data_IF_216485165015
#
_entry.id   IF_216485165015
#
_cell.length_a   1.000
_cell.length_b   1.000
_cell.length_c   1.000
_cell.angle_alpha   90.00
_cell.angle_beta   90.00
_cell.angle_gamma   90.00
#
_symmetry.space_group_name_H-M   'P 1'
#
loop_
_entity.id
_entity.type
_entity.pdbx_description
1 polymer ?
#
# COMPACT_ATOMS: atom_id res chain seq x y z
N UNK A 1 -4.15 20.07 12.23
CA UNK A 1 -4.57 19.19 11.40
C UNK A 1 -4.75 19.60 10.17
N UNK A 2 -4.27 19.25 8.88
CA UNK A 2 -3.95 20.25 7.96
C UNK A 2 -4.75 19.76 6.24
N UNK A 3 -5.84 20.13 6.43
CA UNK A 3 -6.67 20.14 5.40
C UNK A 3 -6.17 19.73 4.02
N UNK A 4 -4.94 19.92 3.48
CA UNK A 4 -3.98 19.60 2.66
C UNK A 4 -3.79 17.96 1.96
N UNK A 5 -3.82 17.04 3.45
CA UNK A 5 -3.50 15.80 3.22
C UNK A 5 -5.24 15.40 2.79
N UNK A 6 -6.28 15.70 3.02
CA UNK A 6 -7.40 15.36 2.83
C UNK A 6 -8.00 15.77 1.42
N UNK A 7 -7.21 16.20 0.96
CA UNK A 7 -7.65 17.10 -0.33
C UNK A 7 -6.78 16.14 -1.16
N UNK A 8 -5.20 15.69 -0.92
CA UNK A 8 -5.20 14.43 -1.46
C UNK A 8 -5.09 13.31 -1.59
N UNK A 9 -6.03 12.69 -0.33
CA UNK A 9 -6.62 11.38 -0.27
C UNK A 9 -7.67 11.59 -1.62
N UNK A 10 -8.50 12.62 -1.47
CA UNK A 10 -9.95 12.79 -2.51
C UNK A 10 -9.13 13.03 -3.47
N UNK A 11 -8.64 13.52 -3.90
CA UNK A 11 -7.75 13.59 -5.63
C UNK A 11 -7.43 11.83 -6.17
N UNK A 12 -6.19 11.22 -5.20
CA UNK A 12 -6.07 10.00 -5.64
C UNK A 12 -7.29 8.86 -5.52
N UNK A 13 -8.26 9.49 -4.84
CA UNK A 13 -9.46 8.59 -4.96
C UNK A 13 -9.92 8.75 -5.88
N UNK A 14 -9.86 10.03 -6.42
CA UNK A 14 -11.15 10.61 -7.80
C UNK A 14 -10.06 9.86 -9.07
N UNK A 15 -8.54 9.39 -8.66
CA UNK A 15 -8.17 8.54 -9.73
C UNK A 15 -8.18 7.75 -10.15
N UNK A 16 -7.72 6.75 -8.88
CA UNK A 16 -7.39 5.59 -8.63
C UNK A 16 -8.68 4.89 -8.41
N UNK A 17 -9.76 5.57 -7.90
CA UNK A 17 -11.21 4.68 -7.77
C UNK A 17 -11.38 3.91 -6.50
N UNK A 18 -11.52 3.04 -7.35
CA UNK A 18 -11.73 1.41 -5.06
C UNK A 18 -10.61 0.90 -5.66
N UNK A 19 -9.69 0.28 -6.56
CA UNK A 19 -8.29 -0.32 -6.25
C UNK A 19 -7.29 0.67 -4.88
N UNK A 20 -7.25 1.86 -5.27
CA UNK A 20 -6.51 2.86 -4.21
C UNK A 20 -7.26 2.56 -2.86
N UNK A 21 -8.60 2.90 -3.12
CA UNK A 21 -9.20 2.50 -1.46
C UNK A 21 -9.04 1.18 -0.96
N UNK A 22 -9.10 0.35 -1.73
CA UNK A 22 -9.27 -0.71 -0.95
C UNK A 22 -8.11 -1.57 -1.05
N UNK A 23 -6.64 -0.94 -1.71
CA UNK A 23 -5.40 -1.44 -1.31
C UNK A 23 -5.08 -0.56 -0.45
N UNK A 24 -5.40 0.85 0.01
CA UNK A 24 -5.11 1.77 0.76
C UNK A 24 -5.69 0.49 2.49
N UNK A 25 -6.87 0.59 2.24
CA UNK A 25 -7.67 -0.38 3.48
C UNK A 25 -6.74 -1.59 4.28
N UNK A 26 -6.43 -2.35 2.74
CA UNK A 26 -5.26 -3.02 3.57
C UNK A 26 -3.92 -2.71 4.10
N UNK A 27 -3.49 -1.69 3.85
CA UNK A 27 -2.11 -1.51 4.33
C UNK A 27 -2.48 -1.38 5.99
N UNK A 28 -3.35 -0.22 5.91
CA UNK A 28 -3.88 0.42 6.80
C UNK A 28 -4.42 -0.92 8.79
N UNK A 29 -5.10 -1.89 7.51
CA UNK A 29 -5.36 -2.60 8.59
C UNK A 29 -4.31 -3.72 9.08
N UNK A 30 -3.00 -3.93 7.86
CA UNK A 30 -2.44 -5.27 8.30
C UNK A 30 -0.90 -4.23 8.80
N UNK A 31 -0.83 -3.36 8.76
CA UNK A 31 0.48 -2.33 9.81
C UNK A 31 1.35 -3.09 9.41
N UNK A 32 2.17 -3.22 8.43
CA UNK A 32 3.12 -4.12 8.30
C UNK A 32 4.45 -3.65 9.10
N UNK A 33 4.58 -2.51 9.34
CA UNK A 33 6.03 -1.61 9.74
C UNK A 33 5.31 -0.75 11.41
N UNK A 34 3.87 -1.05 11.20
CA UNK A 34 3.27 -0.59 12.90
C UNK A 34 3.24 0.90 12.71
N UNK A 35 3.19 1.62 11.90
CA UNK A 35 3.16 3.26 12.38
C UNK A 35 1.60 3.29 12.54
N UNK A 36 0.66 2.71 12.39
CA UNK A 36 -0.75 3.07 12.54
C UNK A 36 -0.92 2.97 13.97
N UNK A 37 -0.38 1.41 14.68
CA UNK A 37 -0.47 1.18 16.03
C UNK A 37 0.50 2.34 16.84
N UNK A 38 1.26 2.96 16.11
CA UNK A 38 2.06 4.13 17.31
C UNK A 38 1.72 5.15 16.90
N UNK A 39 -0.03 5.46 16.30
CA UNK A 39 -0.72 6.46 16.68
C UNK A 39 -0.33 7.48 15.14
N UNK A 40 0.29 7.24 14.41
CA UNK A 40 0.23 7.45 13.01
C UNK A 40 -0.79 8.14 12.43
N UNK A 41 -1.40 8.96 11.45
CA UNK A 41 -2.73 9.04 10.59
C UNK A 41 -3.29 8.14 9.92
N UNK A 42 -4.01 7.70 9.70
CA UNK A 42 -4.96 6.55 8.69
C UNK A 42 -3.97 6.29 7.50
N UNK A 43 -4.17 7.85 6.68
CA UNK A 43 -3.50 8.20 5.31
C UNK A 43 -2.08 7.93 5.41
N UNK A 44 -1.15 7.18 6.41
CA UNK A 44 0.79 7.63 6.35
C UNK A 44 0.81 6.73 5.26
N UNK A 45 0.23 5.63 4.88
CA UNK A 45 0.64 4.95 3.60
C UNK A 45 0.24 5.42 2.57
N UNK A 46 -0.48 5.82 2.50
CA UNK A 46 -0.94 6.15 0.57
C UNK A 46 0.10 7.13 -0.21
N UNK A 47 0.89 7.27 0.54
CA UNK A 47 2.10 7.78 -0.46
C UNK A 47 2.63 6.83 -0.91
N UNK A 48 2.95 5.31 -0.13
CA UNK A 48 3.54 3.99 -0.79
C UNK A 48 2.54 3.42 -1.50
N UNK A 49 1.17 3.88 -1.24
CA UNK A 49 0.38 2.85 -1.90
C UNK A 49 0.61 3.51 -3.36
N UNK A 50 0.27 4.42 -3.58
CA UNK A 50 0.30 5.72 -4.39
C UNK A 50 1.83 4.76 -5.65
N UNK A 51 2.81 4.61 -5.12
CA UNK A 51 3.64 4.19 -5.84
C UNK A 51 3.85 2.27 -5.86
N UNK A 52 3.07 1.75 -5.29
CA UNK A 52 2.82 0.05 -5.51
C UNK A 52 1.69 -0.16 -6.66
N UNK A 53 0.77 0.70 -6.45
CA UNK A 53 -0.13 0.77 -7.68
C UNK A 53 0.10 0.45 -8.68
N UNK A 54 1.11 1.27 -9.78
CA UNK A 54 1.18 1.42 -11.13
C UNK A 54 1.83 0.16 -11.46
N UNK A 55 2.82 -0.39 -10.56
CA UNK A 55 3.93 -1.62 -10.73
C UNK A 55 2.95 -2.75 -10.45
N UNK A 56 1.57 -2.67 -10.27
CA UNK A 56 0.62 -4.36 -9.59
C UNK A 56 0.95 -4.66 -11.19
N UNK A 57 0.89 -3.95 -12.42
CA UNK A 57 0.81 -4.35 -13.95
C UNK A 57 1.88 -5.09 -14.26
N UNK A 58 3.12 -5.39 -13.60
CA UNK A 58 4.01 -5.50 -13.76
C UNK A 58 4.28 -6.92 -13.04
N UNK A 59 3.16 -7.02 -11.63
CA UNK A 59 3.29 -8.36 -11.23
C UNK A 59 2.42 -9.62 -12.59
N UNK A 60 2.78 -11.12 -11.93
CA UNK A 60 2.17 -11.84 -12.43
C UNK A 60 1.51 -13.24 -10.81
N UNK A 61 1.83 -12.46 -9.99
CA UNK A 61 1.72 -13.22 -8.63
C UNK A 61 1.63 -12.79 -7.23
N UNK A 62 0.97 -13.08 -6.50
CA UNK A 62 0.99 -12.81 -4.91
C UNK A 62 2.60 -12.38 -4.67
N UNK A 63 3.48 -13.75 -4.99
CA UNK A 63 4.60 -13.50 -4.92
C UNK A 63 5.79 -12.19 -5.38
N UNK A 64 5.28 -11.60 -6.34
CA UNK A 64 5.69 -10.41 -7.37
C UNK A 64 5.50 -9.18 -6.42
N UNK A 65 4.18 -9.45 -6.22
CA UNK A 65 3.27 -8.34 -5.37
C UNK A 65 3.89 -8.06 -3.90
N UNK A 66 4.28 -9.49 -3.25
CA UNK A 66 5.15 -8.86 -1.93
C UNK A 66 6.47 -8.26 -2.48
N UNK A 67 7.12 -8.76 -3.47
CA UNK A 67 8.29 -7.68 -3.90
C UNK A 67 8.38 -6.67 -4.02
N UNK A 68 7.20 -6.01 -5.24
CA UNK A 68 6.97 -5.04 -5.44
C UNK A 68 6.79 -3.72 -4.26
N UNK A 69 6.06 -4.75 -3.21
CA UNK A 69 5.13 -3.80 -1.68
C UNK A 69 6.49 -3.76 -1.13
N UNK A 70 7.85 -4.97 -0.59
CA UNK A 70 9.09 -4.70 -0.10
C UNK A 70 9.99 -3.49 -0.41
N UNK A 71 9.97 -3.74 -2.06
CA UNK A 71 11.24 -2.76 -2.54
C UNK A 71 10.75 -1.07 -2.29
N UNK A 72 9.36 -0.86 -2.50
CA UNK A 72 8.78 0.48 -2.60
C UNK A 72 9.15 1.17 -0.97
N UNK A 73 8.53 -0.13 -0.03
CA UNK A 73 8.70 0.27 1.56
C UNK A 73 9.89 0.50 1.83
N UNK A 74 10.85 -0.14 1.30
CA UNK A 74 12.55 -0.09 1.44
C UNK A 74 12.78 1.16 1.11
N UNK A 75 12.36 1.78 -0.07
CA UNK A 75 12.75 2.62 -0.49
C UNK A 75 12.56 4.08 0.34
N UNK A 76 10.89 3.81 0.71
CA UNK A 76 10.27 4.89 1.60
C UNK A 76 11.06 5.41 2.99
N UNK A 77 11.31 3.70 3.77
CA UNK A 77 11.79 3.84 5.50
C UNK A 77 13.13 3.37 5.33
N UNK A 78 13.81 2.90 4.04
CA UNK A 78 14.68 1.94 4.46
C UNK A 78 14.93 0.50 4.72
N UNK A 79 16.18 -0.37 4.56
CA UNK A 79 15.80 -1.53 4.99
C UNK A 79 15.44 -1.82 6.36
N UNK A 80 15.72 -1.08 7.00
CA UNK A 80 16.24 -1.43 8.63
C UNK A 80 14.95 -1.47 9.48
N UNK A 81 13.81 -0.49 9.00
CA UNK A 81 12.80 0.34 9.42
C UNK A 81 11.54 -0.81 8.58
N UNK A 82 11.91 -0.76 7.30
CA UNK A 82 10.97 -1.88 6.50
C UNK A 82 10.75 -3.02 7.27
N UNK A 83 12.34 -4.01 7.03
CA UNK A 83 12.30 -5.30 7.78
C UNK A 83 12.24 -6.07 6.59
N UNK A 84 11.74 -7.15 7.45
CA UNK A 84 12.12 -8.55 6.53
C UNK A 84 11.04 -8.53 5.09
N UNK A 85 10.74 -8.98 4.30
CA UNK A 85 9.67 -9.30 2.73
C UNK A 85 8.43 -9.98 3.54
N UNK A 86 9.13 -11.26 4.32
CA UNK A 86 7.83 -11.94 4.97
C UNK A 86 6.67 -11.37 5.96
N UNK A 87 7.19 -9.64 6.28
CA UNK A 87 5.59 -8.75 7.02
C UNK A 87 4.93 -9.02 5.84
N UNK A 88 4.92 -8.76 4.65
CA UNK A 88 4.69 -8.01 3.53
C UNK A 88 3.57 -9.49 2.35
N UNK A 89 3.95 -10.64 3.95
CA UNK A 89 3.19 -11.62 2.73
C UNK A 89 1.84 -11.91 2.84
N UNK A 90 0.95 -11.12 3.86
CA UNK A 90 -0.47 -11.63 3.95
C UNK A 90 -0.93 -10.24 3.36
N UNK A 91 -0.70 -8.61 3.15
CA UNK A 91 -0.55 -7.63 2.38
C UNK A 91 -1.21 -7.68 1.22
N UNK A 92 -0.08 -8.60 0.53
CA UNK A 92 0.34 -8.74 -1.01
C UNK A 92 -0.92 -9.43 -1.58
N UNK A 93 -0.82 -10.76 -0.83
CA UNK A 93 -1.94 -11.99 -1.12
C UNK A 93 -2.86 -11.28 -1.40
N UNK A 94 -3.43 -10.62 -0.26
CA UNK A 94 -4.71 -9.39 -0.52
C UNK A 94 -5.21 -8.42 -1.74
N UNK A 95 -3.60 -7.79 -1.77
CA UNK A 95 -3.23 -7.03 -2.73
C UNK A 95 -3.87 -7.50 -4.35
N UNK A 96 -3.02 -8.74 -4.47
CA UNK A 96 -3.20 -9.45 -5.44
C UNK A 96 -4.37 -9.85 -5.63
N UNK A 97 -5.35 -10.67 -5.08
CA UNK A 97 -7.18 -10.74 -4.89
C UNK A 97 -7.55 -9.48 -5.91
N UNK A 98 -7.46 -8.44 -4.83
CA UNK A 98 -8.06 -7.42 -4.90
C UNK A 98 -7.58 -6.56 -6.76
N UNK A 99 -6.59 -6.70 -6.63
CA UNK A 99 -5.84 -6.33 -8.30
C UNK A 99 -6.84 -6.96 -9.52
N UNK A 100 -6.58 -8.45 -9.22
CA UNK A 100 -7.61 -9.36 -9.87
C UNK A 100 -8.76 -9.46 -9.82
N UNK A 101 -9.44 -9.63 -8.91
CA UNK A 101 -10.89 -8.71 -9.44
C UNK A 101 -11.14 -7.68 -10.03
N UNK A 102 -10.72 -6.49 -9.52
CA UNK A 102 -11.03 -5.20 -10.36
C UNK A 102 -9.97 -5.29 -11.85
N UNK A 103 -9.77 -6.29 -11.88
CA UNK A 103 -9.09 -5.96 -13.61
C UNK A 103 -9.60 -6.72 -14.66
N UNK A 104 -10.76 -7.54 -13.77
CA UNK A 104 -11.95 -8.18 -14.41
C UNK A 104 -13.24 -7.35 -15.03
#
# INVERSE_FOLDING_TARGET
MTEGRRKRQKALKATHGRLYSEVSGLFREDDPIGLIRIGAPDDEYDVEVSTILPRLREAQSAAEVQKIVHEEFVRWFDPDTAGPITRYAKVAEKTWEVWLALKA
#
